data_IF_531495172046
#
_entry.id   IF_531495172046
#
_cell.length_a   1.000
_cell.length_b   1.000
_cell.length_c   1.000
_cell.angle_alpha   90.00
_cell.angle_beta   90.00
_cell.angle_gamma   90.00
#
_symmetry.space_group_name_H-M   'P 1'
#
loop_
_entity.id
_entity.type
_entity.pdbx_description
1 polymer ?
#
# COMPACT_ATOMS: atom_id res chain seq x y z
N UNK A 1 -20.09 9.83 39.65
CA UNK A 1 -18.63 10.27 40.46
C UNK A 1 -18.15 11.27 39.18
N UNK A 2 -17.80 12.18 39.26
CA UNK A 2 -16.79 12.58 37.95
C UNK A 2 -15.52 11.88 37.89
N UNK A 3 -14.65 11.03 36.95
CA UNK A 3 -13.89 11.06 36.16
C UNK A 3 -12.19 11.47 36.31
N UNK A 4 -11.40 10.84 37.69
CA UNK A 4 -10.53 11.61 37.70
C UNK A 4 -9.33 11.54 36.55
N UNK A 5 -8.64 12.71 36.20
CA UNK A 5 -7.55 13.25 35.05
C UNK A 5 -7.28 11.87 34.66
N UNK A 6 -6.28 11.66 35.57
CA UNK A 6 -5.53 10.62 35.27
C UNK A 6 -6.50 9.21 34.57
N UNK A 7 -7.41 8.93 34.74
CA UNK A 7 -8.33 7.94 34.44
C UNK A 7 -8.96 8.45 33.08
N UNK A 8 -9.67 9.38 32.88
CA UNK A 8 -9.40 10.14 31.30
C UNK A 8 -8.17 9.93 30.58
N UNK A 9 -6.65 10.64 31.17
CA UNK A 9 -5.98 10.55 30.26
C UNK A 9 -5.85 9.02 29.92
N UNK A 10 -5.90 8.12 30.85
CA UNK A 10 -5.55 6.91 30.60
C UNK A 10 -6.40 5.63 29.44
N UNK A 11 -7.70 6.04 29.73
CA UNK A 11 -8.68 5.65 28.84
C UNK A 11 -8.61 6.27 27.28
N UNK A 12 -8.59 7.95 26.94
CA UNK A 12 -7.85 8.25 26.16
C UNK A 12 -7.06 7.88 24.98
N UNK A 13 -5.70 7.94 25.57
CA UNK A 13 -4.78 7.03 25.25
C UNK A 13 -4.72 5.51 24.69
N UNK A 14 -5.33 4.56 25.26
CA UNK A 14 -5.87 3.55 24.83
C UNK A 14 -6.39 3.38 23.66
N UNK A 15 -8.30 4.02 23.66
CA UNK A 15 -8.97 4.32 22.78
C UNK A 15 -7.96 5.19 21.88
N UNK A 16 -7.56 6.40 21.51
CA UNK A 16 -6.66 6.75 20.52
C UNK A 16 -6.00 5.47 20.04
N UNK A 17 -5.40 5.65 20.19
CA UNK A 17 -3.78 4.25 19.88
C UNK A 17 -4.71 2.99 19.65
N UNK A 18 -5.75 2.39 19.80
CA UNK A 18 -6.45 1.28 19.04
C UNK A 18 -7.21 1.98 17.89
N UNK A 19 -7.55 3.28 17.89
CA UNK A 19 -8.69 3.41 16.59
C UNK A 19 -7.30 3.84 16.16
N UNK A 20 -6.42 4.22 15.90
CA UNK A 20 -5.14 5.16 14.85
C UNK A 20 -4.64 3.33 13.99
N UNK A 21 -4.26 2.15 15.46
CA UNK A 21 -4.04 1.12 14.64
C UNK A 21 -5.37 0.25 13.74
N UNK A 22 -6.06 0.24 14.20
CA UNK A 22 -7.40 -0.36 13.69
C UNK A 22 -7.27 0.73 11.81
N UNK A 23 -7.52 1.68 12.03
CA UNK A 23 -7.77 2.40 10.94
C UNK A 23 -6.41 2.35 9.65
N UNK A 24 -5.22 2.43 10.43
CA UNK A 24 -4.13 2.13 9.51
C UNK A 24 -4.43 0.37 9.04
N UNK A 25 -4.51 -0.60 10.06
CA UNK A 25 -4.90 -1.67 9.03
C UNK A 25 -6.09 -1.92 8.23
N UNK A 26 -7.09 -0.79 8.21
CA UNK A 26 -8.22 -0.75 7.32
C UNK A 26 -7.67 -0.54 6.11
N UNK A 27 -6.95 0.61 6.21
CA UNK A 27 -6.33 1.07 4.95
C UNK A 27 -5.92 0.43 4.30
N UNK A 28 -4.72 0.10 4.90
CA UNK A 28 -3.91 -1.19 3.99
C UNK A 28 -5.00 -2.40 3.19
N UNK A 29 -5.91 -3.21 4.29
CA UNK A 29 -6.34 -4.05 3.36
C UNK A 29 -7.48 -3.40 2.43
N UNK A 30 -7.75 -1.88 2.89
CA UNK A 30 -8.17 -1.35 1.15
C UNK A 30 -7.37 -1.06 -0.05
N UNK A 31 -6.18 -0.43 0.52
CA UNK A 31 -5.31 -0.91 -1.00
C UNK A 31 -5.53 -1.81 -1.49
N UNK A 32 -4.98 -2.94 -0.57
CA UNK A 32 -4.33 -4.71 -1.00
C UNK A 32 -5.80 -5.30 -1.78
N UNK A 33 -7.32 -4.98 -1.93
CA UNK A 33 -8.44 -4.98 -2.81
C UNK A 33 -8.48 -3.88 -3.73
N UNK A 34 -8.01 -2.48 -4.12
CA UNK A 34 -7.77 -2.01 -4.87
C UNK A 34 -7.60 -2.88 -6.50
N UNK A 35 -7.93 -2.49 -7.16
CA UNK A 35 -8.04 -2.83 -8.63
C UNK A 35 -6.62 -2.62 -9.29
N UNK A 36 -5.99 -1.64 -9.32
CA UNK A 36 -5.15 -1.16 -9.60
C UNK A 36 -3.65 -1.63 -8.51
N UNK A 37 -3.55 -1.99 -7.73
CA UNK A 37 -3.01 -2.64 -6.81
C UNK A 37 -3.03 -4.30 -7.11
N UNK A 38 -4.14 -4.85 -7.17
CA UNK A 38 -4.09 -6.23 -7.58
C UNK A 38 -3.81 -6.41 -9.14
N UNK A 39 -3.61 -5.53 -10.15
CA UNK A 39 -3.17 -5.73 -11.96
C UNK A 39 -1.52 -5.58 -11.53
N UNK A 40 -1.17 -4.45 -10.58
CA UNK A 40 -0.09 -4.00 -10.73
C UNK A 40 1.24 -5.30 -10.21
N UNK A 41 0.45 -5.96 -9.19
CA UNK A 41 1.22 -7.69 -8.63
C UNK A 41 0.62 -8.39 -9.67
N UNK A 42 0.00 -8.57 -10.65
CA UNK A 42 -0.52 -9.61 -11.51
C UNK A 42 0.78 -9.29 -12.45
N UNK A 43 0.64 -8.23 -12.76
CA UNK A 43 2.24 -7.95 -13.65
C UNK A 43 3.33 -7.79 -13.29
N UNK A 44 3.65 -7.58 -12.06
CA UNK A 44 5.07 -7.93 -11.80
C UNK A 44 4.79 -9.60 -11.76
N UNK A 45 4.18 -10.31 -11.20
CA UNK A 45 4.11 -11.72 -11.24
C UNK A 45 4.64 -12.16 -12.58
N UNK A 46 3.97 -11.80 -13.65
CA UNK A 46 4.02 -11.84 -15.07
C UNK A 46 5.57 -11.26 -15.91
N UNK A 47 6.14 -10.63 -14.86
CA UNK A 47 7.41 -10.21 -15.18
C UNK A 47 8.88 -10.94 -15.20
N UNK A 48 9.10 -12.06 -16.14
CA UNK A 48 10.27 -13.19 -15.42
C UNK A 48 11.59 -12.33 -15.15
N UNK A 49 12.12 -10.62 -15.43
CA UNK A 49 13.09 -10.31 -15.31
C UNK A 49 13.01 -9.92 -13.68
N UNK A 50 11.56 -9.55 -13.29
CA UNK A 50 11.52 -8.80 -12.01
C UNK A 50 12.07 -10.16 -10.54
N UNK A 51 11.32 -11.45 -11.41
CA UNK A 51 11.21 -12.60 -10.29
C UNK A 51 12.99 -12.51 -10.71
N UNK A 52 13.29 -12.69 -11.76
CA UNK A 52 14.89 -13.16 -10.93
C UNK A 52 15.60 -12.16 -10.43
N UNK A 53 15.50 -10.76 -10.58
CA UNK A 53 16.23 -9.63 -9.80
C UNK A 53 15.60 -9.94 -8.21
N UNK A 54 14.36 -10.15 -8.35
CA UNK A 54 13.61 -10.45 -6.39
C UNK A 54 14.06 -11.63 -6.14
N UNK A 55 14.16 -12.61 -7.27
CA UNK A 55 14.03 -14.28 -6.32
C UNK A 55 12.58 -14.59 -5.80
N UNK A 56 11.85 -15.66 -5.58
CA UNK A 56 10.94 -16.49 -5.50
C UNK A 56 11.03 -17.15 -3.99
N UNK A 57 10.20 -17.15 -3.41
CA UNK A 57 8.16 -16.48 -3.31
C UNK A 57 8.52 -14.87 -3.39
N UNK A 58 7.96 -14.04 -3.70
CA UNK A 58 7.97 -12.73 -3.62
C UNK A 58 6.59 -12.47 -2.72
N UNK A 59 7.02 -11.40 -1.44
CA UNK A 59 6.87 -10.88 -0.60
C UNK A 59 6.03 -9.60 -0.99
N UNK A 60 5.24 -9.19 -0.37
CA UNK A 60 4.47 -7.77 -0.83
C UNK A 60 4.30 -7.48 0.71
N UNK A 61 4.88 -6.22 0.60
CA UNK A 61 4.90 -5.16 2.50
C UNK A 61 3.59 -4.26 2.76
N UNK A 62 3.45 -3.68 3.68
CA UNK A 62 2.44 -2.86 3.97
C UNK A 62 2.86 -1.91 3.01
N UNK A 63 2.03 -0.44 2.19
CA UNK A 63 2.13 0.50 1.79
C UNK A 63 2.68 1.46 2.93
N UNK A 64 4.02 2.42 2.61
CA UNK A 64 3.97 3.06 3.69
C UNK A 64 3.27 4.68 3.43
N UNK A 65 2.03 4.49 4.34
CA UNK A 65 0.81 5.49 4.03
C UNK A 65 1.52 7.04 3.78
N UNK A 66 2.43 7.24 4.39
CA UNK A 66 2.49 8.66 4.51
C UNK A 66 3.74 8.56 3.09
N UNK A 67 3.71 8.18 2.58
CA UNK A 67 5.11 8.43 1.41
C UNK A 67 4.23 9.30 0.73
N UNK A 68 5.10 9.95 0.35
CA UNK A 68 5.03 11.55 -0.58
C UNK A 68 4.62 10.88 -1.90
N UNK A 69 5.18 9.76 -2.07
CA UNK A 69 4.66 9.32 -3.71
C UNK A 69 3.75 8.33 -3.55
N UNK A 70 2.94 8.08 -2.82
CA UNK A 70 1.74 7.56 -2.79
C UNK A 70 0.16 8.25 -2.43
N UNK A 71 -0.44 8.84 -4.19
CA UNK A 71 -0.97 9.05 -4.39
C UNK A 71 -2.63 8.65 -4.62
N UNK A 72 -3.77 8.81 -4.34
CA UNK A 72 -4.86 8.40 -5.27
C UNK A 72 -6.16 9.28 -5.19
N UNK A 73 -6.42 9.51 -6.39
CA UNK A 73 -7.52 10.49 -6.18
C UNK A 73 -8.96 9.55 -7.49
N UNK A 74 -9.57 10.08 -8.03
CA UNK A 74 -10.85 10.25 -8.34
C UNK A 74 -10.30 9.53 -9.99
N UNK A 75 -9.34 10.10 -10.50
CA UNK A 75 -8.55 9.95 -11.79
C UNK A 75 -7.23 9.26 -11.50
N UNK A 76 -6.59 9.20 -10.70
CA UNK A 76 -5.21 8.65 -11.20
C UNK A 76 -5.16 7.90 -9.52
N UNK A 77 -4.17 7.09 -9.82
CA UNK A 77 -3.76 5.95 -8.41
C UNK A 77 -1.74 6.34 -9.01
N UNK A 78 -1.41 6.63 -7.74
CA UNK A 78 0.16 6.50 -7.76
C UNK A 78 0.46 5.66 -6.35
N UNK A 79 1.24 4.45 -6.67
CA UNK A 79 1.58 3.94 -5.67
C UNK A 79 3.16 3.17 -5.39
N UNK A 80 3.81 3.25 -4.30
CA UNK A 80 5.29 2.56 -4.52
C UNK A 80 4.71 1.66 -3.20
N UNK A 81 5.11 0.26 -4.58
CA UNK A 81 4.52 -0.86 -3.34
C UNK A 81 5.75 -1.53 -3.19
N UNK A 82 6.02 -1.99 -1.81
CA UNK A 82 7.41 -2.66 -1.46
C UNK A 82 7.30 -3.85 -1.72
N UNK A 83 8.13 -4.22 -2.13
CA UNK A 83 8.75 -6.25 -2.50
C UNK A 83 9.68 -6.90 -2.11
N UNK A 84 9.51 -7.69 -2.04
CA UNK A 84 11.12 -8.42 -1.55
C UNK A 84 10.71 -9.57 -1.80
N UNK A 85 12.28 -10.62 -2.33
CA UNK A 85 12.28 -12.17 -2.46
C UNK A 85 13.51 -12.33 -1.92
N UNK A 86 13.72 -13.49 -2.07
CA UNK A 86 15.64 -14.11 -1.37
C UNK A 86 16.42 -13.60 -1.91
N UNK A 87 16.62 -12.86 -2.89
CA UNK A 87 17.70 -12.10 -3.63
C UNK A 87 18.00 -10.78 -3.70
N UNK A 88 16.59 -10.55 -3.10
CA UNK A 88 17.15 -8.82 -3.22
C UNK A 88 15.29 -7.97 -2.63
N UNK A 89 15.30 -6.97 -2.18
CA UNK A 89 14.41 -5.82 -2.11
C UNK A 89 14.01 -4.86 -2.97
N UNK A 90 13.16 -4.28 -3.33
CA UNK A 90 12.23 -3.17 -3.74
C UNK A 90 11.36 -2.80 -3.82
N UNK A 91 11.12 -1.82 -4.80
CA UNK A 91 9.82 -1.02 -4.94
C UNK A 91 8.89 -1.28 -6.06
N UNK A 92 7.68 -1.51 -6.43
CA UNK A 92 6.67 -1.38 -7.49
C UNK A 92 6.26 -0.05 -7.80
N UNK A 93 6.68 0.53 -8.54
CA UNK A 93 6.16 1.80 -9.20
C UNK A 93 5.42 1.62 -10.06
N UNK A 94 3.48 2.28 -9.27
CA UNK A 94 2.67 1.75 -9.92
C UNK A 94 2.01 3.50 -10.34
N UNK A 95 1.40 3.85 -11.54
CA UNK A 95 0.88 4.81 -12.25
C UNK A 95 0.22 4.13 -12.86
N UNK A 96 -1.77 4.79 -12.61
CA UNK A 96 -2.36 4.37 -13.30
C UNK A 96 -4.05 5.33 -12.93
N UNK A 97 -4.29 5.29 -14.01
CA UNK A 97 -5.69 6.61 -14.43
C UNK A 97 -6.63 5.69 -15.30
N UNK A 98 -8.10 6.31 -14.83
CA UNK A 98 -9.62 5.84 -15.03
C UNK A 98 -9.67 7.00 -16.29
N UNK A 99 -10.60 7.25 -17.03
CA UNK A 99 -11.54 8.50 -17.46
C UNK A 99 -12.72 8.64 -16.87
N UNK A 100 -13.37 8.02 -15.97
CA UNK A 100 -14.65 8.52 -15.11
C UNK A 100 -14.63 7.64 -14.00
N UNK A 101 -15.33 8.40 -13.13
CA UNK A 101 -15.36 7.61 -11.49
C UNK A 101 -16.12 6.17 -11.82
N UNK A 102 -15.71 5.56 -10.87
CA UNK A 102 -15.93 3.91 -11.14
C UNK A 102 -16.10 3.29 -12.34
N UNK A 103 -15.14 4.13 -13.18
CA UNK A 103 -14.57 2.94 -14.58
C UNK A 103 -13.37 2.15 -13.93
N UNK A 104 -13.02 1.45 -14.68
CA UNK A 104 -11.89 0.23 -14.43
C UNK A 104 -10.31 1.35 -14.27
N UNK A 105 -9.38 1.11 -13.92
CA UNK A 105 -8.11 1.96 -14.10
C UNK A 105 -7.04 1.15 -14.92
N UNK A 106 -6.66 2.31 -15.89
CA UNK A 106 -5.40 1.63 -16.80
C UNK A 106 -4.10 1.88 -16.58
N UNK A 107 -3.57 0.87 -16.52
CA UNK A 107 -2.19 0.66 -16.22
C UNK A 107 -1.12 1.52 -16.87
N UNK A 108 -0.20 2.13 -16.44
CA UNK A 108 1.10 2.55 -17.13
C UNK A 108 2.13 2.13 -16.22
N UNK A 109 2.44 1.21 -15.36
CA UNK A 109 3.47 1.26 -14.48
C UNK A 109 5.06 0.41 -15.29
N UNK A 110 5.81 0.72 -14.78
CA UNK A 110 7.79 -0.06 -14.87
C UNK A 110 8.51 0.11 -13.79
N UNK A 111 8.37 -1.42 -13.93
CA UNK A 111 9.48 -1.91 -12.59
C UNK A 111 10.56 -0.81 -12.58
N UNK A 112 11.30 -0.62 -11.60
CA UNK A 112 12.82 -0.08 -11.59
C UNK A 112 13.18 -0.47 -10.11
N UNK A 113 14.46 -1.22 -10.71
CA UNK A 113 15.28 -2.09 -9.71
C UNK A 113 15.61 -0.41 -8.70
N UNK A 114 15.42 -0.63 -7.19
CA UNK A 114 16.04 0.42 -6.01
C UNK A 114 17.72 0.25 -6.25
N UNK A 115 18.94 1.15 -6.79
CA UNK A 115 20.04 1.21 -6.64
C UNK A 115 20.28 1.33 -5.08
#
# INVERSE_FOLDING_TARGET
>A
MPWSLGKLVFYSSVVASGTCTLTYYLIQKAFSKASYYQQALEQLHGHPEALEALGTPLNVHYLRLTDKYNFVDIAEAQLKIPVSGPKSEGHLHVISSRNAPFQRYQQGGTFRRSS
#
